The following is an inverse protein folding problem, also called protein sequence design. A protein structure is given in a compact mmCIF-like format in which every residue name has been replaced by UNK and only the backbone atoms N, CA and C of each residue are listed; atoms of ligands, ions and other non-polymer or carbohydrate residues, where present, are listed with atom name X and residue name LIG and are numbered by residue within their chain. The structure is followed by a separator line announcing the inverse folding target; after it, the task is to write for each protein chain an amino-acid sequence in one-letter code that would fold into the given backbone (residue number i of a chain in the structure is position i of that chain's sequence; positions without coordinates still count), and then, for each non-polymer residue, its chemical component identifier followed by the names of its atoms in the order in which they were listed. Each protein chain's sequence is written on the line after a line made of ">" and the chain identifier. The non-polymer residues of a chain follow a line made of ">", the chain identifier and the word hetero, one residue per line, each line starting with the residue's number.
data_IF_622241205178
#
_entry.id   IF_622241205178
#
_cell.length_a   1.000
_cell.length_b   1.000
_cell.length_c   1.000
_cell.angle_alpha   90.00
_cell.angle_beta   90.00
_cell.angle_gamma   90.00
#
_symmetry.space_group_name_H-M   'P 1'
#
loop_
_entity.id
_entity.type
_entity.pdbx_description
1 polymer ?
#
# COMPACT_ATOMS: atom_id res chain seq x y z
N UNK A 1 41.22 -4.17 28.03
CA UNK A 1 40.14 -3.55 28.17
C UNK A 1 39.61 -3.45 26.88
N UNK A 2 38.35 -4.19 26.21
CA UNK A 2 37.97 -4.53 24.64
C UNK A 2 38.50 -2.92 24.17
N UNK A 3 39.12 -3.15 22.79
CA UNK A 3 39.35 -2.49 22.09
C UNK A 3 38.12 -1.58 21.16
N UNK A 4 37.96 0.33 21.59
CA UNK A 4 37.17 0.87 20.55
C UNK A 4 36.61 0.60 19.65
N UNK A 5 37.69 0.38 18.80
CA UNK A 5 37.13 -0.32 17.06
C UNK A 5 36.77 -1.48 16.92
N UNK A 6 37.09 -2.43 18.04
CA UNK A 6 35.74 -4.10 18.01
C UNK A 6 34.73 -3.14 18.62
N UNK A 7 34.18 -3.08 19.57
CA UNK A 7 33.18 -2.04 20.28
C UNK A 7 32.28 -1.59 19.15
N UNK A 8 32.91 -0.69 18.21
CA UNK A 8 32.44 -0.19 16.81
C UNK A 8 31.91 -0.87 16.06
N UNK A 9 32.65 -1.95 15.41
CA UNK A 9 32.55 -2.92 14.38
C UNK A 9 31.76 -4.22 15.33
N UNK A 10 31.53 -4.39 16.12
CA UNK A 10 30.45 -5.33 16.58
C UNK A 10 28.90 -4.36 16.35
N UNK A 11 28.95 -3.00 17.12
CA UNK A 11 27.72 -2.26 16.90
C UNK A 11 27.24 -1.87 15.49
N UNK A 12 28.02 -1.65 14.52
CA UNK A 12 27.56 -1.70 13.21
C UNK A 12 27.10 -2.84 12.42
N UNK A 13 27.40 -4.10 12.57
CA UNK A 13 27.12 -5.46 12.67
C UNK A 13 25.77 -5.49 13.12
N UNK A 14 25.63 -5.38 14.55
CA UNK A 14 23.99 -5.41 15.17
C UNK A 14 23.11 -4.64 14.44
N UNK A 15 23.79 -3.08 14.09
CA UNK A 15 22.73 -2.30 13.29
C UNK A 15 22.37 -2.48 12.56
N UNK A 16 23.04 -3.37 11.25
CA UNK A 16 22.48 -3.50 9.85
C UNK A 16 21.87 -4.71 9.94
N UNK A 17 21.94 -5.89 10.88
CA UNK A 17 20.87 -7.16 10.88
C UNK A 17 19.80 -6.70 11.72
N UNK A 18 19.77 -5.84 12.62
CA UNK A 18 18.06 -4.99 12.50
C UNK A 18 17.59 -4.18 11.40
N UNK A 19 18.33 -3.60 11.27
CA UNK A 19 17.76 -2.88 9.48
C UNK A 19 17.34 -3.51 8.58
N UNK A 20 18.00 -5.21 8.34
CA UNK A 20 17.57 -5.82 7.39
C UNK A 20 15.86 -6.57 8.23
N UNK A 21 16.22 -7.10 9.34
CA UNK A 21 14.96 -7.54 10.28
C UNK A 21 13.99 -6.49 9.46
N UNK A 22 14.07 -5.28 10.42
CA UNK A 22 12.98 -4.61 10.11
C UNK A 22 12.06 -4.23 8.83
N UNK A 23 13.21 -4.07 7.73
CA UNK A 23 12.61 -4.15 6.11
C UNK A 23 12.22 -5.31 5.77
N UNK A 24 12.61 -6.57 6.48
CA UNK A 24 11.39 -7.96 6.15
C UNK A 24 10.53 -7.70 6.85
N UNK A 25 10.26 -7.11 8.33
CA UNK A 25 8.88 -7.17 8.65
C UNK A 25 7.87 -5.91 7.80
N UNK A 26 8.69 -5.08 7.83
CA UNK A 26 7.55 -3.80 6.99
C UNK A 26 6.88 -4.24 5.50
N UNK A 27 8.36 -5.60 5.24
CA UNK A 27 7.24 -6.17 3.87
C UNK A 27 6.49 -7.17 3.87
N UNK A 28 6.60 -8.23 5.17
CA UNK A 28 5.28 -8.71 5.52
C UNK A 28 3.99 -7.90 6.03
N UNK A 29 4.41 -6.55 6.62
CA UNK A 29 3.06 -5.48 6.96
C UNK A 29 2.20 -4.95 5.49
N UNK A 30 2.95 -4.94 4.47
CA UNK A 30 2.95 -4.23 3.59
C UNK A 30 2.70 -5.23 2.34
N UNK A 31 2.48 -6.98 2.51
CA UNK A 31 2.37 -7.61 2.42
C UNK A 31 1.06 -8.81 2.78
N UNK A 32 0.90 -8.10 3.74
CA UNK A 32 -0.62 -8.75 4.45
C UNK A 32 -1.83 -7.49 3.72
N UNK A 33 -2.21 -8.43 2.60
CA UNK A 33 -3.95 -7.85 1.99
C UNK A 33 -4.28 -7.22 3.01
N UNK A 34 -5.04 -6.22 2.82
CA UNK A 34 -6.45 -5.73 3.14
C UNK A 34 -7.36 -6.58 3.67
N UNK A 35 -7.60 -7.57 2.82
CA UNK A 35 -8.54 -9.10 2.86
C UNK A 35 -8.41 -9.52 4.06
N UNK A 36 -7.52 -9.68 5.19
CA UNK A 36 -7.30 -10.34 6.00
C UNK A 36 -8.13 -9.75 7.45
N UNK A 37 -8.78 -8.37 7.47
CA UNK A 37 -9.37 -7.82 7.94
C UNK A 37 -10.58 -8.20 7.95
N UNK A 38 -11.25 -8.62 6.58
CA UNK A 38 -12.52 -9.49 6.30
C UNK A 38 -13.28 -10.31 7.43
N UNK A 39 -12.46 -10.45 8.25
CA UNK A 39 -13.09 -11.52 9.12
C UNK A 39 -14.21 -10.63 10.07
N UNK A 40 -14.93 -9.67 9.69
CA UNK A 40 -15.64 -9.07 10.26
C UNK A 40 -16.63 -8.47 9.87
N UNK A 41 -16.82 -9.52 8.47
CA UNK A 41 -18.12 -9.39 7.47
C UNK A 41 -19.72 -10.21 8.64
N UNK A 42 -20.33 -8.79 8.74
CA UNK A 42 -21.69 -9.44 9.08
C UNK A 42 -22.62 -10.54 7.76
N UNK A 43 -23.27 -11.05 8.29
CA UNK A 43 -23.26 -12.26 7.04
C UNK A 43 -24.42 -11.51 5.67
N UNK A 44 -25.15 -10.42 6.47
CA UNK A 44 -25.55 -9.47 5.47
C UNK A 44 -24.77 -8.58 4.29
N UNK A 45 -23.35 -8.14 5.08
CA UNK A 45 -23.10 -8.19 3.69
C UNK A 45 -21.88 -8.91 3.09
N UNK A 46 -22.03 -10.02 3.36
CA UNK A 46 -21.15 -11.09 2.76
C UNK A 46 -22.23 -11.64 1.40
N UNK A 47 -23.52 -11.25 1.64
CA UNK A 47 -24.31 -11.79 0.46
C UNK A 47 -24.54 -10.08 -0.21
N UNK A 48 -24.70 -9.24 0.17
CA UNK A 48 -24.98 -7.97 -0.38
C UNK A 48 -23.18 -7.88 -1.22
N UNK A 49 -22.27 -8.23 -0.91
CA UNK A 49 -20.84 -8.49 -1.86
C UNK A 49 -21.45 -9.53 -2.93
N UNK A 50 -21.66 -10.39 -2.60
CA UNK A 50 -21.89 -12.16 -3.41
C UNK A 50 -23.14 -11.36 -4.54
N UNK A 51 -23.56 -10.14 -4.16
CA UNK A 51 -25.28 -10.08 -4.77
C UNK A 51 -24.13 -9.25 -6.17
N UNK A 52 -23.69 -8.10 -5.59
CA UNK A 52 -22.78 -7.34 -6.34
C UNK A 52 -22.21 -7.78 -7.51
N UNK A 53 -20.74 -8.43 -6.96
CA UNK A 53 -20.45 -9.36 -7.58
C UNK A 53 -21.23 -10.00 -8.57
N UNK A 54 -22.12 -9.98 -8.96
CA UNK A 54 -23.32 -10.80 -9.62
C UNK A 54 -23.83 -10.11 -10.39
N UNK A 55 -24.34 -8.81 -10.02
CA UNK A 55 -25.11 -7.75 -10.69
C UNK A 55 -24.19 -7.10 -11.64
N UNK A 56 -22.96 -7.25 -11.69
CA UNK A 56 -22.04 -6.08 -12.27
C UNK A 56 -21.39 -7.16 -13.21
N UNK A 57 -21.58 -8.64 -13.20
CA UNK A 57 -21.25 -9.47 -14.43
C UNK A 57 -22.18 -9.62 -15.85
N UNK A 58 -21.52 -9.82 -16.79
CA UNK A 58 -22.24 -9.89 -18.43
C UNK A 58 -22.42 -11.06 -18.17
N UNK A 59 -22.21 -12.27 -17.27
CA UNK A 59 -22.69 -13.64 -16.78
C UNK A 59 -24.20 -13.36 -16.76
N UNK A 60 -24.36 -12.54 -15.60
CA UNK A 60 -25.47 -12.00 -15.13
C UNK A 60 -26.64 -11.88 -16.06
N UNK A 61 -26.41 -11.17 -17.26
CA UNK A 61 -27.66 -10.47 -17.89
C UNK A 61 -28.00 -11.69 -18.93
N UNK A 62 -26.86 -12.42 -19.38
CA UNK A 62 -26.99 -13.58 -20.06
C UNK A 62 -28.18 -14.84 -19.47
N UNK A 63 -27.84 -14.72 -18.33
CA UNK A 63 -28.73 -16.05 -17.42
C UNK A 63 -30.11 -15.28 -17.53
N UNK A 64 -30.38 -14.01 -16.94
CA UNK A 64 -31.34 -12.84 -16.69
C UNK A 64 -32.07 -13.39 -18.41
N UNK A 65 -31.78 -12.98 -19.41
CA UNK A 65 -32.34 -12.84 -20.65
C UNK A 65 -32.77 -14.66 -20.92
N UNK A 66 -31.86 -15.73 -21.21
CA UNK A 66 -32.14 -16.93 -20.81
C UNK A 66 -33.15 -16.97 -20.34
N UNK A 67 -33.23 -16.69 -19.17
CA UNK A 67 -34.87 -17.12 -18.54
C UNK A 67 -35.98 -16.43 -18.77
N UNK A 68 -35.62 -15.40 -19.55
CA UNK A 68 -36.89 -14.40 -19.39
C UNK A 68 -37.53 -15.16 -20.82
N UNK A 69 -36.23 -15.26 -22.10
CA UNK A 69 -36.60 -16.05 -23.08
C UNK A 69 -37.12 -16.99 -22.99
N UNK A 70 -36.67 -18.57 -22.18
CA UNK A 70 -37.34 -19.71 -21.93
C UNK A 70 -38.42 -19.51 -21.49
N UNK A 71 -38.82 -18.02 -20.52
CA UNK A 71 -40.47 -18.09 -19.75
C UNK A 71 -41.46 -17.79 -20.85
N UNK A 72 -40.87 -16.84 -21.93
CA UNK A 72 -41.74 -16.65 -23.20
C UNK A 72 -41.96 -17.76 -23.86
N UNK A 73 -40.74 -18.45 -24.68
CA UNK A 73 -41.04 -19.65 -25.30
C UNK A 73 -41.84 -20.74 -24.63
N UNK A 74 -41.88 -20.97 -23.23
CA UNK A 74 -42.80 -22.05 -22.82
C UNK A 74 -44.13 -21.66 -22.94
N UNK A 75 -44.26 -20.01 -22.22
CA UNK A 75 -45.44 -19.63 -22.16
C UNK A 75 -46.54 -19.33 -23.80
N UNK A 76 -45.62 -19.31 -24.80
CA UNK A 76 -45.86 -19.21 -26.15
C UNK A 76 -46.53 -20.38 -26.77
N UNK A 77 -45.78 -21.81 -26.40
CA UNK A 77 -46.19 -22.45 -26.86
C UNK A 77 -46.84 -23.86 -26.26
N UNK A 78 -47.52 -23.07 -25.42
CA UNK A 78 -48.73 -23.44 -24.48
C UNK A 78 -49.19 -25.20 -24.60
N UNK A 79 -48.10 -25.93 -23.98
CA UNK A 79 -48.63 -27.21 -23.79
C UNK A 79 -49.48 -27.57 -22.35
N UNK A 80 -49.73 -26.44 -21.79
CA UNK A 80 -50.66 -26.48 -20.68
C UNK A 80 -51.23 -24.60 -20.78
N UNK A 81 -52.74 -25.23 -20.94
CA UNK A 81 -53.04 -24.35 -20.50
C UNK A 81 -52.89 -22.86 -20.06
N UNK A 82 -52.32 -21.64 -20.43
CA UNK A 82 -52.96 -20.19 -20.63
C UNK A 82 -52.68 -19.74 -19.08
N UNK A 83 -51.50 -20.01 -18.72
CA UNK A 83 -50.88 -19.96 -17.41
C UNK A 83 -50.78 -18.38 -17.00
N UNK A 84 -50.36 -17.66 -17.97
CA UNK A 84 -50.41 -16.18 -18.24
C UNK A 84 -50.45 -15.64 -19.76
N UNK A 85 -51.82 -15.46 -19.89
CA UNK A 85 -52.44 -14.65 -20.60
C UNK A 85 -51.63 -13.65 -20.85
N UNK A 86 -51.85 -13.05 -22.29
CA UNK A 86 -51.37 -11.81 -23.01
C UNK A 86 -51.95 -10.69 -22.33
N UNK A 87 -51.69 -9.65 -21.14
CA UNK A 87 -50.12 -8.85 -21.53
C UNK A 87 -49.36 -9.05 -20.23
N UNK A 88 -48.87 -10.64 -19.82
CA UNK A 88 -48.17 -11.03 -18.95
C UNK A 88 -47.81 -10.64 -17.80
N UNK A 89 -49.36 -10.51 -17.05
CA UNK A 89 -49.31 -9.94 -15.53
C UNK A 89 -47.93 -9.98 -14.39
N UNK A 90 -47.80 -11.46 -14.30
CA UNK A 90 -47.03 -12.25 -13.29
C UNK A 90 -45.79 -11.89 -14.05
N UNK A 91 -45.20 -11.99 -15.08
CA UNK A 91 -44.41 -11.46 -15.48
C UNK A 91 -43.37 -10.20 -15.41
N UNK A 92 -44.73 -9.10 -15.67
CA UNK A 92 -44.25 -7.95 -15.09
C UNK A 92 -44.49 -7.16 -13.63
N UNK A 93 -45.14 -8.55 -12.93
CA UNK A 93 -44.83 -8.26 -11.82
C UNK A 93 -43.70 -8.80 -11.16
N UNK A 94 -43.34 -9.80 -11.70
CA UNK A 94 -41.99 -10.26 -10.96
C UNK A 94 -40.45 -9.45 -11.45
N UNK A 95 -41.08 -8.76 -12.33
CA UNK A 95 -39.76 -7.66 -13.21
C UNK A 95 -39.65 -6.18 -12.51
N UNK A 96 -40.85 -6.04 -11.88
CA UNK A 96 -41.24 -4.75 -11.09
C UNK A 96 -40.04 -4.89 -9.70
N UNK A 97 -40.85 -6.51 -9.40
CA UNK A 97 -40.32 -6.50 -8.18
C UNK A 97 -38.45 -6.45 -7.50
N UNK A 98 -38.58 -7.36 -8.65
CA UNK A 98 -37.01 -7.47 -9.29
C UNK A 98 -36.11 -5.94 -9.74
N UNK A 99 -36.81 -5.06 -10.11
CA UNK A 99 -36.13 -3.93 -10.00
C UNK A 99 -36.16 -2.96 -8.77
N UNK A 100 -37.40 -3.14 -8.02
CA UNK A 100 -37.22 -2.66 -6.68
C UNK A 100 -36.32 -3.05 -5.86
N UNK A 101 -35.99 -4.05 -5.70
CA UNK A 101 -34.81 -4.74 -4.90
C UNK A 101 -33.22 -4.40 -5.19
N UNK A 102 -33.09 -4.46 -6.91
CA UNK A 102 -31.66 -4.38 -7.42
C UNK A 102 -31.07 -3.30 -6.82
N UNK A 103 -31.94 -1.59 -7.08
CA UNK A 103 -31.19 -0.68 -6.53
C UNK A 103 -30.76 -0.53 -5.49
N UNK A 104 -31.89 -0.85 -4.10
CA UNK A 104 -31.14 -0.91 -2.98
C UNK A 104 -29.77 -1.92 -2.72
N UNK A 105 -29.56 -2.47 -2.97
CA UNK A 105 -28.68 -3.34 -3.15
C UNK A 105 -27.34 -3.10 -3.94
N UNK A 106 -27.62 -2.92 -4.84
CA UNK A 106 -26.23 -1.60 -5.69
C UNK A 106 -26.00 -0.68 -5.01
N UNK A 107 -26.87 -0.10 -4.37
CA UNK A 107 -26.63 1.12 -3.55
C UNK A 107 -25.98 0.62 -2.38
N UNK A 108 -26.15 -0.21 -1.56
CA UNK A 108 -25.50 -0.98 -0.20
C UNK A 108 -24.14 -1.25 -0.54
N UNK A 109 -24.02 -1.69 -1.84
CA UNK A 109 -22.49 -2.35 -2.53
C UNK A 109 -22.04 -1.27 -2.95
N UNK A 110 -22.37 -0.63 -3.15
CA UNK A 110 -21.92 0.62 -3.81
C UNK A 110 -20.96 1.63 -2.06
N UNK A 111 -22.20 2.04 -1.31
CA UNK A 111 -21.82 2.55 0.02
C UNK A 111 -20.58 1.66 0.51
N UNK A 112 -20.53 0.56 0.63
CA UNK A 112 -19.36 -0.22 0.81
C UNK A 112 -17.98 -0.68 0.06
N UNK A 113 -18.20 -0.30 -1.18
CA UNK A 113 -17.11 0.34 -1.69
C UNK A 113 -16.51 1.90 -1.69
N UNK A 114 -17.28 2.91 -1.68
CA UNK A 114 -17.13 3.69 -0.87
C UNK A 114 -15.94 3.91 0.43
N UNK A 115 -16.79 2.48 1.29
CA UNK A 115 -16.50 2.70 2.82
C UNK A 115 -14.56 2.30 2.57
N UNK A 116 -14.44 1.25 1.87
CA UNK A 116 -13.43 1.08 1.86
C UNK A 116 -12.21 1.77 1.25
N UNK A 117 -12.30 2.25 0.25
CA UNK A 117 -11.62 3.23 -0.59
C UNK A 117 -11.37 4.42 -0.24
N UNK A 118 -12.24 5.03 0.86
CA UNK A 118 -12.11 5.79 1.44
C UNK A 118 -10.99 5.86 2.49
N UNK A 119 -11.19 4.53 3.27
CA UNK A 119 -9.79 3.83 4.32
C UNK A 119 -8.50 3.75 3.40
N UNK A 120 -9.02 3.27 2.47
CA UNK A 120 -7.62 2.96 1.89
C UNK A 120 -6.74 4.55 0.94
N UNK A 121 -7.57 5.35 0.99
CA UNK A 121 -6.99 6.39 0.35
C UNK A 121 -6.40 7.16 1.78
N UNK A 122 -7.52 7.08 2.78
CA UNK A 122 -6.53 7.59 4.17
C UNK A 122 -5.44 7.23 4.82
N UNK A 123 -5.64 6.01 4.63
CA UNK A 123 -4.08 4.73 4.90
C UNK A 123 -3.05 5.65 3.91
N UNK A 124 -3.05 5.61 2.53
CA UNK A 124 -1.88 6.25 1.50
C UNK A 124 -1.77 7.46 1.74
N UNK A 125 -2.59 8.40 1.94
CA UNK A 125 -2.44 9.73 2.50
C UNK A 125 -1.30 9.81 3.52
N UNK A 126 -1.63 8.75 4.53
CA UNK A 126 -0.71 8.68 6.41
C UNK A 126 0.67 8.11 5.40
N UNK A 127 0.75 7.50 5.00
CA UNK A 127 1.88 6.72 4.26
C UNK A 127 2.88 7.83 3.53
N UNK A 128 2.20 8.96 2.72
CA UNK A 128 2.57 9.59 1.83
C UNK A 128 3.11 10.62 2.95
N UNK A 129 2.79 11.12 3.88
CA UNK A 129 2.68 12.07 4.65
C UNK A 129 4.06 12.20 5.75
N UNK A 130 4.15 10.71 5.74
CA UNK A 130 5.41 9.77 6.68
C UNK A 130 6.14 9.60 5.57
N UNK A 131 6.34 9.65 4.52
CA UNK A 131 7.50 8.77 3.40
C UNK A 131 8.03 10.66 2.82
N UNK A 132 7.32 11.78 3.01
CA UNK A 132 7.39 12.79 3.21
C UNK A 132 8.79 13.26 3.90
N UNK A 133 8.18 13.28 5.47
CA UNK A 133 9.04 13.64 6.79
C UNK A 133 10.13 12.42 6.58
N UNK A 134 10.24 11.06 6.34
CA UNK A 134 11.59 10.33 5.87
C UNK A 134 12.48 11.25 5.50
N UNK A 135 11.71 11.84 3.94
CA UNK A 135 12.49 12.10 3.23
C UNK A 135 13.32 13.31 3.50
N UNK A 136 12.69 14.09 3.99
CA UNK A 136 13.37 15.98 4.86
C UNK A 136 13.87 15.07 5.79
N UNK A 137 13.87 14.29 6.87
CA UNK A 137 15.22 13.89 7.37
C UNK A 137 16.14 13.06 7.40
N UNK A 138 16.05 12.39 6.34
CA UNK A 138 17.48 11.76 4.86
C UNK A 138 18.02 12.81 4.59
N UNK A 139 17.44 14.12 4.55
CA UNK A 139 17.75 15.72 3.62
C UNK A 139 18.55 15.82 4.60
N UNK A 140 18.41 16.50 5.74
CA UNK A 140 19.09 16.96 6.64
C UNK A 140 20.02 16.11 7.45
N UNK A 141 20.10 14.77 7.15
CA UNK A 141 21.12 13.90 7.50
C UNK A 141 22.36 14.20 6.51
N UNK A 142 22.15 13.97 5.24
CA UNK A 142 22.76 14.66 4.07
C UNK A 142 23.80 15.28 4.09
N UNK A 143 22.86 16.83 4.51
CA UNK A 143 23.58 17.98 4.84
C UNK A 143 24.62 17.85 5.71
N UNK A 144 23.66 17.26 6.88
CA UNK A 144 25.02 17.14 8.42
C UNK A 144 26.58 16.44 7.87
N UNK A 145 26.02 15.09 7.21
CA UNK A 145 27.40 14.52 6.42
C UNK A 145 28.22 15.18 5.92
N UNK A 146 27.34 16.27 4.75
CA UNK A 146 28.56 16.96 3.57
C UNK A 146 29.26 18.04 4.58
N UNK A 147 28.67 18.58 5.76
CA UNK A 147 29.03 19.61 6.52
C UNK A 147 30.63 18.79 7.08
N UNK A 148 30.19 18.31 7.89
CA UNK A 148 31.50 16.95 8.58
C UNK A 148 32.13 16.53 7.53
N UNK A 149 32.54 16.16 6.33
CA UNK A 149 33.12 16.17 5.26
C UNK A 149 33.77 17.10 4.95
N UNK A 150 33.43 18.29 4.74
CA UNK A 150 34.30 19.89 4.39
C UNK A 150 35.11 19.78 5.33
N UNK A 151 34.10 19.74 6.81
CA UNK A 151 34.93 20.28 8.53
C UNK A 151 36.24 19.63 7.95
N UNK A 152 36.14 18.13 7.85
CA UNK A 152 37.44 17.08 7.79
C UNK A 152 38.46 17.61 6.61
N UNK A 153 37.99 18.03 5.34
CA UNK A 153 38.95 18.33 4.29
C UNK A 153 39.55 19.66 4.75
N UNK A 154 39.09 20.55 5.35
CA UNK A 154 39.92 21.91 5.74
C UNK A 154 40.75 21.58 6.62
N UNK A 155 40.24 20.59 7.63
CA UNK A 155 41.36 20.51 8.92
C UNK A 155 43.14 19.74 8.29
N UNK A 156 42.51 18.65 7.48
CA UNK A 156 43.63 17.95 6.45
C UNK A 156 44.49 18.79 5.86
N UNK A 157 43.51 19.87 4.91
CA UNK A 157 44.59 20.88 3.96
C UNK A 157 45.14 21.72 5.12
N UNK A 158 44.93 22.12 6.39
CA UNK A 158 45.42 23.33 7.30
C UNK A 158 46.81 22.09 7.30
N UNK A 159 46.47 20.74 8.27
CA UNK A 159 47.61 19.72 8.79
C UNK A 159 48.71 19.31 7.64
N UNK A 160 48.20 19.49 6.56
CA UNK A 160 49.48 19.12 5.34
C UNK A 160 49.85 20.42 5.00
N UNK A 161 49.58 21.92 4.70
CA UNK A 161 50.27 22.87 4.40
C UNK A 161 50.96 23.11 5.68
N UNK A 162 50.43 22.63 6.89
CA UNK A 162 51.22 23.15 8.10
C UNK A 162 52.89 22.03 7.35
N UNK A 163 52.42 20.79 8.23
CA UNK A 163 53.96 19.64 7.88
C UNK A 163 54.47 19.83 6.67
N UNK A 164 54.06 20.42 5.41
CA UNK A 164 54.90 21.64 4.09
C UNK A 164 55.39 22.29 4.87
N UNK A 165 55.29 23.15 5.53
CA UNK A 165 55.98 24.60 5.70
C UNK A 165 56.84 24.14 6.69
N UNK A 166 56.84 23.50 7.83
CA UNK A 166 57.73 22.77 8.92
C UNK A 166 59.15 21.92 8.04
N UNK A 167 58.54 21.49 7.16
CA UNK A 167 59.44 20.57 5.78
C UNK A 167 60.55 21.69 5.05
N UNK A 168 59.94 22.23 4.69
CA UNK A 168 60.45 23.47 3.98
C UNK A 168 60.96 24.55 4.09
N UNK A 169 61.53 24.67 5.65
CA UNK A 169 61.91 25.83 6.24
C UNK A 169 63.41 25.11 6.24
N UNK A 170 63.99 25.99 5.72
CA UNK A 170 65.73 25.92 5.53
C UNK A 170 66.69 26.55 6.54
N UNK A 171 66.18 25.58 8.19
CA UNK A 171 67.22 26.26 9.01
C UNK A 171 66.70 25.08 10.43
N UNK A 172 67.42 24.33 10.26
CA UNK A 172 68.04 23.67 11.84
C UNK A 172 69.46 23.31 11.63
N UNK A 173 70.21 24.01 12.27
CA UNK A 173 71.85 23.57 12.28
C UNK A 173 71.63 22.70 13.43
N UNK A 174 71.83 21.59 13.38
CA UNK A 174 72.53 20.14 14.68
C UNK A 174 72.94 21.52 15.63
N UNK A 175 72.15 21.43 16.80
CA UNK A 175 72.98 21.82 17.79
C UNK A 175 73.63 21.53 18.51
N UNK A 176 75.23 21.97 18.61
CA UNK A 176 75.97 21.37 19.26
C UNK A 176 76.26 20.47 20.43
N UNK A 177 76.32 19.02 20.94
CA UNK A 177 76.42 18.50 22.47
C UNK A 177 78.07 18.61 22.03
N UNK A 178 78.30 19.45 23.26
CA UNK A 178 79.95 19.00 24.25
C UNK A 178 80.03 17.37 24.20
#
# INVERSE_FOLDING_TARGET
>A
MPNVDEVKQGLWGAERKLLHHLRDVRRRERQKKPSDRESELTRGQKIADLVAATMGSWSFIIIQSTILFVWIVLNVTAYVREWDPYPFILLNLALSFQAAYAAPFIMMSQNRQQDIDRKEAENDYRINIKAELEIELLHEKIELLHQKIDQLREKEVVSLTEAVQELSDPKRPPEKAD
#
